data_IF_892699585235
#
_entry.id   IF_892699585235
#
_cell.length_a   1.000
_cell.length_b   1.000
_cell.length_c   1.000
_cell.angle_alpha   90.00
_cell.angle_beta   90.00
_cell.angle_gamma   90.00
#
_symmetry.space_group_name_H-M   'P 1'
#
loop_
_entity.id
_entity.type
_entity.pdbx_description
1 polymer ?
#
# COMPACT_ATOMS: atom_id res chain seq x y z
N UNK A 1 4.90 -13.61 0.74
CA UNK A 1 5.07 -14.70 0.05
C UNK A 1 6.03 -15.55 1.00
N UNK A 2 5.64 -16.33 1.28
CA UNK A 2 6.58 -17.35 2.44
C UNK A 2 6.98 -19.00 2.04
N UNK A 3 7.83 -18.68 1.12
CA UNK A 3 8.28 -20.45 0.70
C UNK A 3 9.15 -20.95 1.67
N UNK A 4 9.06 -21.81 1.50
CA UNK A 4 9.46 -23.40 2.50
C UNK A 4 9.40 -22.88 4.02
N UNK A 5 10.70 -22.78 4.57
CA UNK A 5 10.86 -22.47 6.35
C UNK A 5 10.22 -21.36 6.46
N UNK A 6 9.89 -20.47 5.62
CA UNK A 6 9.85 -19.22 5.62
C UNK A 6 8.38 -19.00 6.58
N UNK A 7 7.47 -19.38 5.55
CA UNK A 7 6.06 -19.82 6.30
C UNK A 7 5.84 -19.82 7.85
N UNK A 8 6.82 -20.61 8.91
CA UNK A 8 6.70 -20.66 10.53
C UNK A 8 6.79 -19.34 11.02
N UNK A 9 7.80 -18.53 10.40
CA UNK A 9 8.24 -17.40 10.87
C UNK A 9 7.18 -16.47 10.55
N UNK A 10 6.70 -16.30 9.42
CA UNK A 10 5.46 -15.28 8.90
C UNK A 10 4.03 -15.71 9.74
N UNK A 11 3.92 -16.76 10.40
CA UNK A 11 2.72 -17.12 11.19
C UNK A 11 2.69 -16.55 12.53
N UNK A 12 3.97 -16.66 13.00
CA UNK A 12 4.44 -16.23 14.68
C UNK A 12 4.50 -14.25 14.26
N UNK A 13 4.89 -13.78 13.49
CA UNK A 13 4.84 -12.83 13.07
C UNK A 13 3.64 -12.02 13.23
N UNK A 14 2.32 -12.83 12.37
CA UNK A 14 1.10 -12.62 12.46
C UNK A 14 0.67 -12.49 13.32
N UNK A 15 0.86 -13.88 14.91
CA UNK A 15 0.22 -13.81 15.99
C UNK A 15 0.65 -12.65 16.53
N UNK A 16 2.20 -12.39 16.42
CA UNK A 16 3.04 -11.63 17.06
C UNK A 16 2.25 -10.34 16.95
N UNK A 17 1.77 -9.56 15.60
CA UNK A 17 1.21 -8.27 15.43
C UNK A 17 0.13 -8.35 15.94
N UNK A 18 -1.10 -8.96 15.90
CA UNK A 18 -2.29 -9.49 16.32
C UNK A 18 -2.61 -9.51 17.85
N UNK A 19 -1.66 -9.78 18.88
CA UNK A 19 -1.79 -10.15 20.22
C UNK A 19 -0.61 -9.24 20.81
N UNK A 20 1.11 -8.78 20.48
CA UNK A 20 1.63 -8.25 21.48
C UNK A 20 1.74 -6.70 21.21
N UNK A 21 1.65 -6.25 19.91
CA UNK A 21 1.62 -4.96 19.49
C UNK A 21 0.20 -4.01 20.18
N UNK A 22 1.33 -2.47 20.57
CA UNK A 22 0.19 -1.72 20.49
C UNK A 22 -0.98 -1.47 19.46
N UNK A 23 -1.90 -1.62 19.36
CA UNK A 23 -2.71 -1.39 18.34
C UNK A 23 -3.57 -2.95 17.59
N UNK A 24 -3.10 -3.83 18.18
CA UNK A 24 -3.20 -5.41 17.84
C UNK A 24 -4.77 -5.62 18.01
N UNK A 25 -5.67 -4.82 18.47
CA UNK A 25 -7.60 -5.15 18.24
C UNK A 25 -7.45 -4.62 17.17
N UNK A 26 -7.01 -3.20 16.75
CA UNK A 26 -7.07 -2.83 15.27
C UNK A 26 -6.93 -3.74 14.65
N UNK A 27 -5.81 -4.56 14.49
CA UNK A 27 -4.94 -5.34 13.82
C UNK A 27 -6.18 -6.52 13.56
N UNK A 28 -6.54 -7.08 14.24
CA UNK A 28 -7.94 -8.51 14.62
C UNK A 28 -8.67 -7.88 14.10
N UNK A 29 -9.29 -6.47 13.95
CA UNK A 29 -10.69 -6.45 13.75
C UNK A 29 -10.11 -5.87 12.10
N UNK A 30 -9.67 -5.12 11.84
CA UNK A 30 -9.31 -4.62 10.54
C UNK A 30 -8.48 -5.20 9.25
N UNK A 31 -7.63 -6.31 9.65
CA UNK A 31 -6.73 -7.01 8.60
C UNK A 31 -6.80 -8.32 8.86
N UNK A 32 -6.78 -8.59 7.26
CA UNK A 32 -6.52 -9.79 6.47
C UNK A 32 -5.24 -10.34 6.36
N UNK A 33 -4.53 -11.19 6.61
CA UNK A 33 -2.86 -11.53 6.00
C UNK A 33 -3.24 -12.50 4.94
N UNK A 34 -2.49 -12.53 3.56
CA UNK A 34 -2.53 -13.78 3.07
C UNK A 34 -1.15 -14.00 2.29
N UNK A 35 -1.31 -15.03 2.82
CA UNK A 35 -0.26 -16.21 3.43
C UNK A 35 0.12 -17.00 1.62
N UNK A 36 1.17 -16.66 1.22
CA UNK A 36 1.51 -17.27 -0.33
C UNK A 36 2.56 -18.00 -0.87
N UNK A 37 2.91 -18.93 -1.33
CA UNK A 37 4.26 -19.20 -2.20
C UNK A 37 3.80 -20.20 -2.95
N UNK A 38 5.07 -20.82 -3.94
CA UNK A 38 5.17 -21.59 -5.13
C UNK A 38 5.26 -22.75 -4.80
N UNK A 39 4.51 -23.76 -6.05
CA UNK A 39 4.36 -25.04 -4.88
C UNK A 39 5.73 -26.07 -5.50
N UNK A 40 7.02 -25.45 -6.30
CA UNK A 40 8.21 -25.87 -6.32
C UNK A 40 8.81 -25.61 -4.70
N UNK A 41 7.96 -24.39 -4.08
CA UNK A 41 8.77 -24.14 -2.45
C UNK A 41 7.64 -24.34 -1.57
N UNK A 42 6.61 -25.60 -1.41
CA UNK A 42 6.14 -25.77 -0.41
C UNK A 42 6.54 -25.89 0.96
N UNK A 43 6.09 -25.08 1.84
CA UNK A 43 6.12 -26.04 3.46
C UNK A 43 6.43 -26.87 3.51
N UNK A 44 6.99 -27.58 4.27
CA UNK A 44 6.63 -29.23 4.66
C UNK A 44 5.21 -29.23 5.48
N UNK A 45 4.38 -28.20 6.17
CA UNK A 45 3.71 -28.69 7.00
C UNK A 45 2.47 -26.73 6.16
N UNK A 46 1.66 -26.98 6.00
CA UNK A 46 0.76 -26.07 5.63
C UNK A 46 -0.11 -25.97 6.64
N UNK A 47 -0.98 -24.98 7.38
CA UNK A 47 -1.73 -25.07 8.62
C UNK A 47 -3.47 -25.54 7.37
N UNK A 48 -4.32 -26.34 7.87
CA UNK A 48 -5.84 -26.35 7.49
C UNK A 48 -6.40 -25.47 7.11
N UNK A 49 -6.54 -24.42 8.28
CA UNK A 49 -7.02 -23.74 8.59
C UNK A 49 -6.74 -22.43 9.16
N UNK A 50 -7.90 -21.17 9.37
CA UNK A 50 -7.38 -20.34 10.24
C UNK A 50 -6.95 -20.91 11.95
N UNK A 51 -8.17 -21.40 12.11
CA UNK A 51 -7.75 -22.01 13.57
C UNK A 51 -6.46 -22.84 13.79
N UNK A 52 -5.96 -22.92 12.97
CA UNK A 52 -4.79 -24.01 13.54
C UNK A 52 -3.65 -23.26 13.61
N UNK A 53 -3.67 -22.25 12.79
CA UNK A 53 -2.71 -20.57 13.01
C UNK A 53 -3.87 -19.57 14.40
N UNK A 54 -4.34 -19.34 14.62
CA UNK A 54 -4.40 -18.40 15.23
C UNK A 54 -4.81 -18.96 16.72
N UNK A 55 -5.52 -19.89 17.10
CA UNK A 55 -5.62 -20.66 18.36
C UNK A 55 -4.51 -20.98 19.23
N UNK A 56 -3.37 -20.86 19.14
CA UNK A 56 -2.35 -20.86 19.34
C UNK A 56 -2.02 -20.06 20.50
N UNK A 57 -1.73 -20.25 21.67
CA UNK A 57 -1.56 -19.56 23.23
C UNK A 57 -0.45 -18.52 22.84
N UNK A 58 -0.56 -17.30 22.91
CA UNK A 58 0.72 -16.47 22.55
C UNK A 58 0.99 -15.45 24.27
N UNK A 59 2.20 -15.76 24.32
CA UNK A 59 3.22 -15.12 25.68
C UNK A 59 3.45 -13.68 24.89
N UNK A 60 2.59 -12.65 25.39
CA UNK A 60 3.66 -11.36 24.94
C UNK A 60 5.21 -10.63 25.61
N UNK A 61 4.75 -12.11 26.72
CA UNK A 61 5.95 -11.65 28.05
C UNK A 61 6.99 -12.48 28.23
N UNK A 62 7.98 -12.31 28.40
CA UNK A 62 9.61 -13.74 28.79
C UNK A 62 9.16 -13.89 30.37
N UNK A 63 9.36 -14.92 30.83
CA UNK A 63 9.65 -15.33 32.13
C UNK A 63 10.13 -14.46 33.01
N UNK A 64 11.23 -13.31 32.46
CA UNK A 64 11.85 -11.98 33.18
C UNK A 64 10.82 -10.61 33.77
N UNK A 65 9.49 -10.63 32.66
CA UNK A 65 9.01 -9.66 32.63
C UNK A 65 9.37 -8.81 31.44
N UNK A 66 10.21 -8.72 30.55
CA UNK A 66 10.57 -8.06 29.52
C UNK A 66 8.97 -8.61 28.08
N UNK A 67 9.14 -7.59 26.97
CA UNK A 67 8.41 -8.41 25.88
C UNK A 67 9.18 -8.88 25.21
N UNK A 68 8.21 -9.80 24.73
CA UNK A 68 8.98 -10.51 23.46
C UNK A 68 9.51 -10.06 22.37
N UNK A 69 10.55 -10.31 22.02
CA UNK A 69 11.27 -9.48 20.63
C UNK A 69 10.22 -10.06 19.40
N UNK A 70 9.99 -8.81 18.34
CA UNK A 70 9.12 -9.69 17.75
C UNK A 70 9.58 -10.99 16.64
N UNK A 71 9.29 -11.68 16.31
CA UNK A 71 9.69 -13.04 15.55
C UNK A 71 10.58 -12.51 14.13
N UNK A 72 10.21 -11.48 13.44
CA UNK A 72 10.62 -10.53 12.73
C UNK A 72 12.05 -10.36 12.42
N UNK A 73 12.46 -10.15 13.86
CA UNK A 73 13.81 -9.81 13.69
C UNK A 73 15.01 -11.12 14.68
N UNK A 74 14.52 -11.79 14.56
CA UNK A 74 14.94 -12.99 15.00
C UNK A 74 15.95 -13.31 14.27
N UNK A 75 15.62 -13.75 12.98
CA UNK A 75 16.11 -14.33 11.72
C UNK A 75 16.71 -13.41 11.13
N UNK A 76 18.19 -13.58 10.46
CA UNK A 76 18.91 -12.75 9.72
C UNK A 76 18.16 -12.81 7.67
N UNK A 77 17.96 -11.70 7.37
CA UNK A 77 17.56 -11.80 5.91
C UNK A 77 18.08 -13.05 5.09
N UNK A 78 19.82 -13.26 5.55
CA UNK A 78 20.38 -13.68 4.17
C UNK A 78 20.11 -15.13 4.80
N UNK A 79 19.37 -15.79 6.22
CA UNK A 79 18.81 -17.08 6.82
C UNK A 79 17.66 -17.29 6.28
N UNK A 80 17.02 -16.55 5.45
CA UNK A 80 15.46 -16.78 5.04
C UNK A 80 15.67 -17.77 3.78
N UNK A 81 14.23 -18.75 3.62
CA UNK A 81 14.59 -19.80 2.45
C UNK A 81 14.11 -18.98 1.44
N UNK A 82 13.95 -17.58 0.89
CA UNK A 82 13.54 -16.67 -0.42
C UNK A 82 14.91 -16.78 -0.15
N UNK A 83 15.78 -16.39 0.55
CA UNK A 83 17.05 -15.88 0.19
C UNK A 83 18.23 -17.29 -0.27
N UNK A 84 18.28 -18.01 0.14
CA UNK A 84 19.05 -19.05 0.32
C UNK A 84 18.70 -20.00 -1.01
N UNK A 85 17.52 -19.94 -1.64
CA UNK A 85 16.62 -20.70 -2.65
C UNK A 85 16.99 -19.71 -4.06
N UNK A 86 17.51 -18.13 -3.38
CA UNK A 86 17.71 -17.67 -4.71
C UNK A 86 16.75 -17.12 -5.38
N UNK A 87 15.20 -17.06 -4.48
CA UNK A 87 13.65 -16.94 -4.64
C UNK A 87 13.83 -15.27 -5.27
N UNK A 88 13.03 -15.08 -5.98
CA UNK A 88 12.01 -13.57 -6.32
C UNK A 88 11.21 -12.79 -5.46
N UNK A 89 10.70 -12.03 -5.29
CA UNK A 89 9.62 -11.22 -4.53
C UNK A 89 8.57 -11.42 -5.65
N UNK A 90 7.35 -12.10 -5.76
CA UNK A 90 6.72 -12.04 -6.99
C UNK A 90 5.17 -11.04 -6.03
N UNK A 91 5.80 -9.91 -5.91
CA UNK A 91 5.07 -8.58 -5.47
C UNK A 91 3.26 -8.57 -6.45
N UNK A 92 3.69 -9.12 -7.10
CA UNK A 92 2.27 -8.32 -8.32
C UNK A 92 1.37 -9.88 -8.01
N UNK A 93 1.82 -11.62 -8.13
CA UNK A 93 0.92 -12.14 -7.27
C UNK A 93 0.13 -12.00 -6.22
N UNK A 94 1.30 -11.22 -5.28
CA UNK A 94 0.61 -10.59 -3.42
C UNK A 94 -0.69 -9.76 -4.01
N UNK A 95 -0.22 -8.62 -4.79
CA UNK A 95 -1.43 -7.85 -5.03
C UNK A 95 -2.70 -8.52 -6.09
N UNK A 96 -3.03 -9.26 -6.97
CA UNK A 96 -3.73 -9.49 -7.40
C UNK A 96 -4.53 -10.92 -6.50
N UNK A 97 -4.10 -11.76 -5.37
CA UNK A 97 -4.47 -12.73 -4.27
C UNK A 97 -5.19 -11.77 -3.18
N UNK A 98 -4.55 -10.76 -2.66
CA UNK A 98 -5.36 -9.04 -2.14
C UNK A 98 -6.52 -8.61 -3.15
N UNK A 99 -6.26 -8.40 -3.66
CA UNK A 99 -7.40 -7.58 -4.69
C UNK A 99 -8.39 -8.95 -5.32
N UNK A 100 -8.60 -10.08 -5.51
CA UNK A 100 -9.61 -10.82 -5.58
C UNK A 100 -10.11 -11.46 -4.47
N UNK A 101 -9.44 -11.38 -3.07
CA UNK A 101 -10.08 -11.59 -1.98
C UNK A 101 -10.74 -9.96 -1.32
N UNK A 102 -10.40 -8.90 -1.66
CA UNK A 102 -11.25 -7.63 -1.26
C UNK A 102 -12.94 -7.86 -1.82
N UNK A 103 -13.45 -7.65 -0.78
CA UNK A 103 -14.71 -7.61 -0.85
C UNK A 103 -15.59 -6.06 -0.67
N UNK A 104 -14.94 -5.70 -1.78
CA UNK A 104 -15.59 -4.26 -1.71
C UNK A 104 -15.60 -3.61 -3.40
N UNK A 105 -16.36 -2.90 -3.14
CA UNK A 105 -16.49 -2.29 -4.67
C UNK A 105 -15.25 -1.64 -5.09
N UNK A 106 -14.93 -0.61 -4.52
CA UNK A 106 -13.41 -0.22 -4.55
C UNK A 106 -12.09 -0.89 -3.78
N UNK A 107 -11.21 -0.85 -4.59
CA UNK A 107 -9.79 -1.12 -3.73
C UNK A 107 -8.91 -0.23 -4.06
N UNK A 108 -7.97 -0.12 -2.71
CA UNK A 108 -7.32 1.03 -3.03
C UNK A 108 -5.82 0.07 -2.66
N UNK A 109 -4.68 -0.13 -3.73
CA UNK A 109 -3.53 -0.89 -3.82
C UNK A 109 -2.94 0.06 -3.52
N UNK A 110 -2.39 0.15 -1.92
CA UNK A 110 -0.90 0.83 -1.46
C UNK A 110 -0.03 0.25 -0.87
N UNK A 111 1.30 0.46 -1.07
CA UNK A 111 2.47 0.11 -0.39
C UNK A 111 1.96 0.38 1.53
N UNK A 112 2.59 -0.63 2.37
CA UNK A 112 2.44 -0.64 3.91
C UNK A 112 2.84 0.81 4.32
N UNK A 113 4.28 1.95 3.91
CA UNK A 113 4.12 2.46 4.58
C UNK A 113 4.08 3.65 3.69
N UNK A 114 3.10 3.68 3.27
CA UNK A 114 2.50 4.94 2.58
C UNK A 114 1.02 4.67 2.78
N UNK A 115 0.36 6.39 4.18
CA UNK A 115 -0.43 6.80 4.76
C UNK A 115 -1.26 7.39 3.98
N UNK A 116 -2.75 7.30 3.57
CA UNK A 116 -3.46 8.04 3.50
C UNK A 116 -3.31 9.59 3.79
N UNK A 117 -3.89 10.60 3.34
CA UNK A 117 -4.53 11.73 4.13
C UNK A 117 -5.78 11.68 4.91
N UNK A 118 -5.79 12.24 6.61
CA UNK A 118 -6.93 11.64 6.85
C UNK A 118 -8.19 12.56 6.54
N UNK A 119 -9.24 11.17 6.57
CA UNK A 119 -10.56 11.83 5.92
C UNK A 119 -10.69 11.25 4.65
N UNK A 120 -9.73 10.53 4.13
CA UNK A 120 -9.79 9.84 2.73
C UNK A 120 -10.81 9.21 2.50
N UNK A 121 -10.92 8.04 2.86
CA UNK A 121 -12.39 6.95 2.93
C UNK A 121 -13.14 7.34 2.95
N UNK A 122 -13.27 8.49 3.44
CA UNK A 122 -15.15 8.98 3.99
C UNK A 122 -15.45 10.15 3.05
N UNK A 123 -14.40 10.94 2.33
CA UNK A 123 -14.52 11.88 1.35
C UNK A 123 -14.72 11.22 -0.27
N UNK A 124 -13.81 10.49 -0.13
CA UNK A 124 -13.55 9.46 -1.29
C UNK A 124 -15.62 8.82 -1.76
N UNK A 125 -15.95 7.76 -0.89
CA UNK A 125 -16.78 7.45 -0.70
C UNK A 125 -18.35 8.69 -0.90
N UNK A 126 -18.37 9.73 -0.56
CA UNK A 126 -18.93 11.10 -0.43
C UNK A 126 -18.72 11.86 -1.87
N UNK A 127 -17.59 11.76 -2.50
CA UNK A 127 -17.57 12.44 -3.92
C UNK A 127 -18.37 11.05 -4.93
N UNK A 128 -18.16 9.99 -4.56
CA UNK A 128 -19.15 8.69 -5.25
C UNK A 128 -20.32 9.35 -5.14
N UNK A 129 -20.99 9.05 -3.82
CA UNK A 129 -21.88 9.16 -3.83
C UNK A 129 -23.25 10.32 -4.23
N UNK A 130 -22.45 11.45 -4.19
CA UNK A 130 -22.49 12.58 -4.97
C UNK A 130 -22.92 12.88 -6.35
N UNK A 131 -21.89 12.06 -7.06
CA UNK A 131 -21.49 12.17 -8.31
C UNK A 131 -21.63 10.42 -9.35
N UNK A 132 -22.68 9.51 -8.80
CA UNK A 132 -22.22 8.45 -9.72
C UNK A 132 -21.94 8.11 -11.26
N UNK A 133 -21.36 9.82 -11.71
CA UNK A 133 -20.55 9.41 -13.09
C UNK A 133 -19.13 9.30 -13.25
N UNK A 134 -18.61 8.71 -11.75
CA UNK A 134 -17.08 8.66 -11.39
C UNK A 134 -17.12 7.26 -11.45
N UNK A 135 -18.86 6.36 -10.94
CA UNK A 135 -19.07 4.53 -11.34
C UNK A 135 -18.99 4.61 -12.84
N UNK A 136 -18.31 3.81 -13.47
CA UNK A 136 -17.84 3.17 -14.39
C UNK A 136 -18.76 1.58 -14.65
N UNK A 137 -20.00 1.44 -14.12
CA UNK A 137 -20.99 0.46 -14.41
C UNK A 137 -21.09 -0.04 -15.75
N UNK A 138 -20.94 0.51 -16.52
CA UNK A 138 -21.48 0.08 -17.98
C UNK A 138 -19.68 -0.74 -18.77
N UNK A 139 -20.07 -1.67 -18.88
CA UNK A 139 -18.21 -2.23 -19.59
C UNK A 139 -18.01 -1.45 -20.93
N UNK A 140 -19.07 -0.79 -21.12
CA UNK A 140 -18.30 0.29 -22.89
C UNK A 140 -17.73 1.33 -22.33
N UNK A 141 -18.23 1.74 -21.00
CA UNK A 141 -17.61 3.06 -20.23
C UNK A 141 -15.95 2.21 -19.87
N UNK A 142 -14.63 3.44 -20.62
CA UNK A 142 -13.48 3.45 -20.07
C UNK A 142 -13.57 3.52 -18.44
N UNK A 143 -12.45 2.30 -18.10
CA UNK A 143 -12.42 1.83 -17.17
C UNK A 143 -11.56 3.39 -16.69
N UNK A 144 -12.12 3.37 -14.50
CA UNK A 144 -11.39 4.95 -14.47
C UNK A 144 -10.43 4.05 -13.08
N UNK A 145 -10.04 5.37 -12.67
CA UNK A 145 -8.94 4.98 -11.27
C UNK A 145 -8.76 6.36 -10.96
N UNK A 146 -8.19 6.63 -9.81
CA UNK A 146 -8.14 8.25 -8.90
C UNK A 146 -6.81 7.90 -8.12
N UNK A 147 -5.95 8.50 -8.97
CA UNK A 147 -4.41 8.12 -8.16
C UNK A 147 -4.24 9.04 -7.19
N UNK A 148 -3.56 9.01 -6.10
CA UNK A 148 -3.08 9.89 -5.22
C UNK A 148 -1.96 10.77 -5.19
N UNK A 149 -1.60 12.00 -5.13
CA UNK A 149 -0.42 12.25 -4.89
C UNK A 149 0.45 12.05 -3.68
N UNK A 150 1.72 11.51 -3.73
CA UNK A 150 2.60 10.63 -3.18
C UNK A 150 3.70 12.07 -2.17
N UNK A 151 4.15 12.16 -1.07
CA UNK A 151 4.82 13.30 -1.05
C UNK A 151 6.03 12.45 0.34
N UNK A 152 6.88 12.88 0.24
CA UNK A 152 7.97 12.81 1.75
C UNK A 152 7.98 13.79 2.32
N UNK A 153 7.93 12.84 3.75
CA UNK A 153 8.01 14.25 4.60
C UNK A 153 9.64 13.82 5.95
N UNK A 154 10.06 15.43 5.81
CA UNK A 154 11.07 15.31 6.72
C UNK A 154 11.50 14.24 8.20
N UNK A 155 12.62 14.03 8.21
CA UNK A 155 12.04 13.19 9.59
C UNK A 155 11.64 13.80 11.22
N UNK A 156 10.78 13.74 11.54
CA UNK A 156 10.89 14.32 13.38
C UNK A 156 10.24 15.59 12.81
N UNK A 157 9.65 15.95 11.18
CA UNK A 157 8.30 17.24 11.11
C UNK A 157 7.09 16.32 11.21
N UNK A 158 6.02 17.43 12.21
CA UNK A 158 4.60 16.72 12.44
C UNK A 158 3.65 16.09 11.20
N UNK A 159 2.98 15.06 11.08
CA UNK A 159 2.47 14.79 9.86
C UNK A 159 1.14 16.04 9.88
N UNK A 160 1.65 16.20 8.36
CA UNK A 160 0.38 17.05 8.26
C UNK A 160 -1.83 16.91 8.28
N UNK A 161 -2.08 17.33 9.22
CA UNK A 161 -3.91 16.82 9.17
C UNK A 161 -4.38 17.14 7.76
N UNK A 162 -3.73 18.35 7.22
CA UNK A 162 -4.73 18.07 5.60
C UNK A 162 -3.74 18.90 4.75
N UNK A 163 -4.21 19.14 3.26
CA UNK A 163 -2.87 19.39 2.25
C UNK A 163 -2.93 21.18 2.48
N UNK A 164 -3.10 21.92 3.51
CA UNK A 164 -2.65 23.18 3.34
C UNK A 164 -1.69 23.23 4.64
N UNK A 165 -1.86 22.30 5.36
CA UNK A 165 -0.22 22.29 5.97
C UNK A 165 0.66 21.53 5.25
N UNK A 166 0.45 20.07 4.28
CA UNK A 166 1.36 19.62 3.50
C UNK A 166 1.84 20.96 2.64
N UNK A 167 1.00 21.31 1.82
CA UNK A 167 1.40 22.75 1.29
C UNK A 167 2.59 23.75 1.64
N UNK A 168 2.18 23.82 3.13
CA UNK A 168 2.98 25.10 3.86
C UNK A 168 4.75 24.06 4.32
N UNK A 169 4.47 22.82 4.68
CA UNK A 169 5.16 22.19 4.83
C UNK A 169 6.75 22.03 3.24
N UNK A 170 5.72 21.52 2.32
CA UNK A 170 5.98 22.07 0.70
C UNK A 170 7.03 23.28 0.47
N UNK A 171 6.43 24.35 0.77
CA UNK A 171 6.61 25.46 0.52
C UNK A 171 8.50 26.24 1.58
N UNK A 172 7.96 24.90 2.98
CA UNK A 172 9.34 25.46 3.41
C UNK A 172 10.93 24.13 3.53
N UNK A 173 10.07 23.17 2.15
CA UNK A 173 10.93 22.49 1.71
C UNK A 173 11.37 21.06 2.98
N UNK A 174 10.16 21.07 3.77
CA UNK A 174 10.35 19.94 4.35
C UNK A 174 9.08 19.17 4.23
N UNK A 175 8.64 19.17 2.71
CA UNK A 175 7.82 17.60 2.16
C UNK A 175 8.49 18.12 0.65
N UNK A 176 8.53 17.18 0.19
CA UNK A 176 8.92 16.86 -1.68
C UNK A 176 7.77 15.87 -2.02
N UNK A 177 8.03 15.82 -3.82
CA UNK A 177 7.40 14.57 -4.57
C UNK A 177 8.14 13.55 -3.75
N UNK A 178 7.24 12.45 -3.53
CA UNK A 178 8.12 10.86 -3.82
C UNK A 178 9.40 10.42 -4.60
N UNK A 179 10.14 9.98 -4.08
CA UNK A 179 11.54 9.60 -4.88
C UNK A 179 11.73 10.60 -6.22
N UNK A 180 11.58 11.94 -5.84
CA UNK A 180 12.02 12.92 -6.75
C UNK A 180 13.43 13.22 -6.97
N UNK A 181 14.55 12.42 -6.38
CA UNK A 181 15.87 12.51 -6.39
C UNK A 181 15.97 11.17 -7.75
N UNK A 182 15.13 10.23 -7.14
CA UNK A 182 15.47 8.41 -7.72
C UNK A 182 14.70 8.60 -8.88
N UNK A 183 13.67 9.00 -9.57
CA UNK A 183 13.00 9.68 -10.43
C UNK A 183 11.44 10.31 -10.44
N UNK A 184 12.27 11.41 -10.88
CA UNK A 184 11.20 12.73 -10.90
C UNK A 184 10.05 12.70 -12.13
N UNK A 185 10.10 11.66 -12.96
CA UNK A 185 8.61 11.62 -13.67
C UNK A 185 8.10 10.67 -13.40
N UNK A 186 8.65 9.42 -12.45
CA UNK A 186 7.88 8.19 -12.10
C UNK A 186 6.60 8.65 -11.12
N UNK A 187 6.42 9.46 -10.22
CA UNK A 187 5.49 9.62 -9.45
C UNK A 187 4.91 11.53 -9.74
N UNK A 188 5.63 12.13 -10.25
CA UNK A 188 4.41 13.45 -10.52
C UNK A 188 3.45 12.74 -11.16
N UNK A 189 2.40 13.33 -10.78
CA UNK A 189 0.79 13.77 -10.98
C UNK A 189 0.68 14.44 -12.47
N UNK A 190 -0.15 13.87 -13.09
CA UNK A 190 -0.98 14.79 -13.99
C UNK A 190 -1.43 16.43 -13.61
N UNK A 191 -0.47 17.49 -14.01
CA UNK A 191 -1.32 18.55 -13.39
C UNK A 191 -0.72 19.01 -11.84
N UNK A 192 0.46 18.75 -11.73
CA UNK A 192 0.99 18.66 -10.62
C UNK A 192 0.91 20.05 -9.76
N UNK A 193 1.06 21.39 -11.04
CA UNK A 193 1.19 22.36 -10.24
C UNK A 193 0.31 23.49 -10.24
N UNK A 194 -1.16 22.55 -10.71
CA UNK A 194 -2.26 22.78 -10.42
C UNK A 194 -3.02 22.31 -9.25
N UNK A 195 -2.48 21.35 -9.20
CA UNK A 195 -2.79 20.66 -7.98
C UNK A 195 -2.11 21.16 -6.62
N UNK A 196 -0.80 21.75 -6.65
CA UNK A 196 -0.34 22.03 -6.01
C UNK A 196 -0.58 23.40 -5.40
N UNK A 197 -1.09 24.19 -6.43
CA UNK A 197 -1.78 25.89 -6.43
C UNK A 197 -3.28 25.96 -5.70
N UNK A 198 -4.18 24.35 -6.21
CA UNK A 198 -5.21 24.24 -5.42
C UNK A 198 -5.64 24.32 -3.75
N UNK A 199 -5.56 25.38 -3.45
CA UNK A 199 -6.00 25.34 -1.82
C UNK A 199 -7.69 24.78 -1.64
N UNK A 200 -7.68 24.28 -1.12
CA UNK A 200 -9.12 23.96 -1.29
C UNK A 200 -9.47 24.17 0.59
N UNK A 201 -10.98 24.99 0.69
CA UNK A 201 -11.30 25.13 1.86
C UNK A 201 -11.73 23.89 2.61
N UNK A 202 -12.02 24.16 4.18
CA UNK A 202 -12.11 23.04 4.85
C UNK A 202 -13.60 22.44 4.34
N UNK A 203 -14.44 23.22 3.67
CA UNK A 203 -16.00 23.18 3.01
C UNK A 203 -16.08 22.93 1.83
N UNK A 204 -14.96 22.53 1.31
CA UNK A 204 -14.76 21.90 -0.55
C UNK A 204 -15.29 20.69 -0.39
N UNK A 205 -16.12 20.66 -1.37
CA UNK A 205 -16.67 18.67 -1.69
C UNK A 205 -15.50 18.58 -2.66
N UNK A 206 -14.69 17.10 -2.18
CA UNK A 206 -14.08 16.43 -3.13
C UNK A 206 -14.81 16.05 -4.13
N UNK A 207 -13.80 16.34 -5.43
CA UNK A 207 -14.61 16.39 -6.91
C UNK A 207 -13.59 16.40 -7.79
N UNK A 208 -13.60 15.69 -9.22
CA UNK A 208 -12.71 14.92 -10.49
C UNK A 208 -12.17 16.81 -10.42
N UNK A 209 -10.90 17.07 -10.21
CA UNK A 209 -10.04 17.99 -10.81
C UNK A 209 -9.46 18.15 -12.55
N UNK A 210 -9.40 16.91 -12.87
CA UNK A 210 -8.76 16.65 -14.15
C UNK A 210 -8.55 15.07 -14.01
N UNK A 211 -8.45 14.81 -15.82
CA UNK A 211 -8.78 13.63 -16.20
C UNK A 211 -7.14 13.59 -17.29
N UNK A 212 -6.69 12.38 -16.93
CA UNK A 212 -5.67 11.80 -18.02
C UNK A 212 -5.17 10.51 -18.60
N UNK A 213 -4.40 10.10 -19.66
CA UNK A 213 -4.33 8.95 -19.53
C UNK A 213 -2.66 8.88 -19.72
N UNK A 214 -2.18 7.85 -19.37
CA UNK A 214 -0.78 6.97 -19.29
C UNK A 214 -0.08 6.82 -20.22
N UNK A 215 -0.24 8.05 -21.27
CA UNK A 215 0.69 8.46 -22.17
C UNK A 215 1.96 9.31 -22.36
N UNK A 216 2.50 9.57 -23.25
CA UNK A 216 3.96 10.44 -23.14
C UNK A 216 4.54 10.51 -22.35
N UNK A 217 4.53 11.41 -21.84
CA UNK A 217 5.42 12.40 -20.73
C UNK A 217 5.05 11.37 -19.34
N UNK A 218 4.00 10.66 -19.79
CA UNK A 218 3.81 10.05 -18.17
C UNK A 218 4.11 8.04 -18.79
N UNK A 219 4.63 7.84 -19.72
CA UNK A 219 4.70 6.50 -20.00
C UNK A 219 5.46 5.78 -18.96
N UNK A 220 6.38 5.93 -17.88
CA UNK A 220 6.80 5.77 -16.45
C UNK A 220 6.23 5.86 -15.54
N UNK A 221 4.80 6.88 -15.31
CA UNK A 221 4.26 7.15 -13.80
C UNK A 221 3.90 5.52 -13.55
N UNK A 222 4.43 5.77 -11.80
CA UNK A 222 3.82 4.54 -11.10
C UNK A 222 2.70 5.32 -9.72
N UNK A 223 1.93 5.34 -10.50
CA UNK A 223 0.62 5.99 -9.44
C UNK A 223 0.26 4.77 -8.44
N UNK A 224 -0.03 4.95 -7.36
CA UNK A 224 -0.92 4.67 -6.22
C UNK A 224 -2.46 4.94 -6.48
N UNK A 225 -3.70 4.07 -6.65
CA UNK A 225 -4.76 4.65 -7.01
C UNK A 225 -5.74 3.65 -6.09
N UNK A 226 -7.00 4.74 -6.45
CA UNK A 226 -8.28 3.80 -6.17
C UNK A 226 -8.78 3.21 -7.40
N UNK A 227 -8.83 1.87 -7.29
CA UNK A 227 -9.59 1.34 -8.73
C UNK A 227 -11.40 0.95 -8.19
N UNK A 228 -11.95 -0.11 -9.27
CA UNK A 228 -12.27 -0.75 -9.41
C UNK A 228 -12.27 -2.58 -9.48
N UNK A 229 -12.77 -3.59 -9.10
CA UNK A 229 -12.45 -4.93 -9.07
C UNK A 229 -12.31 -5.09 -10.64
N UNK A 230 -12.40 -4.16 -11.85
CA UNK A 230 -12.79 -4.31 -13.57
C UNK A 230 -11.40 -4.28 -14.03
N UNK A 231 -10.27 -3.60 -13.38
CA UNK A 231 -8.75 -2.85 -13.73
C UNK A 231 -8.08 -3.96 -14.33
N UNK A 232 -7.29 -4.31 -14.96
CA UNK A 232 -6.24 -5.23 -15.28
C UNK A 232 -6.17 -5.58 -13.99
N UNK A 233 -5.67 -7.82 -14.38
CA UNK A 233 -4.73 -7.95 -13.30
C UNK A 233 -3.22 -7.18 -12.94
N UNK A 234 -2.26 -7.14 -12.46
CA UNK A 234 -0.96 -6.75 -12.47
C UNK A 234 -0.13 -7.65 -13.16
N UNK A 235 0.58 -7.93 -14.00
CA UNK A 235 1.50 -8.94 -14.64
C UNK A 235 2.16 -9.30 -13.30
N UNK A 236 1.63 -10.77 -13.45
CA UNK A 236 2.39 -11.29 -12.20
C UNK A 236 4.32 -11.80 -13.04
N UNK A 237 4.18 -11.70 -14.02
CA UNK A 237 5.78 -12.03 -14.31
C UNK A 237 6.79 -11.06 -13.65
N UNK A 238 6.38 -9.83 -13.41
CA UNK A 238 7.17 -9.07 -12.45
C UNK A 238 7.30 -9.18 -11.67
N UNK A 239 8.03 -8.85 -11.17
CA UNK A 239 8.80 -9.31 -9.61
C UNK A 239 9.35 -7.79 -9.03
N UNK A 240 9.57 -8.20 -7.43
CA UNK A 240 10.15 -6.41 -6.84
C UNK A 240 11.13 -6.07 -7.33
N UNK A 241 12.44 -7.23 -7.61
CA UNK A 241 13.43 -6.55 -7.83
C UNK A 241 13.86 -5.82 -8.89
N UNK A 242 13.42 -5.94 -9.96
CA UNK A 242 13.55 -4.64 -11.36
C UNK A 242 13.00 -3.43 -10.88
N UNK A 243 12.24 -3.11 -9.75
CA UNK A 243 11.42 -2.19 -9.05
C UNK A 243 10.74 -1.41 -10.30
N UNK A 244 10.09 -2.05 -11.01
CA UNK A 244 9.45 -1.44 -12.07
C UNK A 244 7.68 -2.05 -12.46
N UNK A 245 7.56 -2.86 -10.92
CA UNK A 245 6.49 -3.45 -10.92
C UNK A 245 5.01 -2.84 -10.50
N UNK A 246 4.93 -1.71 -10.99
CA UNK A 246 3.59 -0.59 -10.86
C UNK A 246 3.32 -0.42 -12.38
N UNK A 247 3.95 -0.30 -13.39
CA UNK A 247 3.87 0.14 -15.00
C UNK A 247 3.18 -1.11 -15.37
N UNK A 248 1.50 -1.36 -15.02
CA UNK A 248 0.91 -2.06 -16.15
C UNK A 248 -0.71 -1.62 -16.51
N UNK A 249 -0.98 -0.55 -16.12
CA UNK A 249 -2.44 -0.06 -16.28
C UNK A 249 -2.29 0.57 -17.59
N UNK A 250 -2.02 0.60 -18.74
CA UNK A 250 -2.08 0.84 -20.22
C UNK A 250 -3.50 0.73 -20.41
N UNK A 251 -4.04 2.01 -20.94
CA UNK A 251 -5.39 2.10 -21.43
C UNK A 251 -6.57 2.82 -20.59
N UNK A 252 -6.33 2.57 -19.36
CA UNK A 252 -6.99 2.83 -18.42
C UNK A 252 -7.24 5.10 -18.70
N UNK A 253 -8.18 5.51 -17.82
CA UNK A 253 -8.24 6.75 -17.51
C UNK A 253 -7.88 7.19 -16.16
N UNK A 254 -7.29 8.03 -15.74
CA UNK A 254 -6.99 8.48 -14.65
C UNK A 254 -7.69 9.59 -14.20
N UNK A 255 -8.15 9.75 -13.29
CA UNK A 255 -9.27 10.79 -12.72
C UNK A 255 -8.42 11.53 -11.51
N UNK A 256 -7.65 12.55 -11.74
CA UNK A 256 -6.79 12.84 -10.78
C UNK A 256 -7.96 13.73 -9.44
N UNK A 257 -7.98 13.87 -8.31
CA UNK A 257 -8.71 14.31 -7.24
C UNK A 257 -7.61 15.66 -6.35
N UNK A 258 -8.09 16.59 -6.32
CA UNK A 258 -7.94 17.37 -5.07
C UNK A 258 -8.19 17.28 -3.86
N UNK A 259 -6.69 16.94 -2.98
CA UNK A 259 -7.28 17.13 -1.44
C UNK A 259 -6.79 16.24 -1.18
N UNK A 260 -6.20 15.18 -1.69
CA UNK A 260 -5.79 13.78 -1.29
C UNK A 260 -4.52 13.28 -2.01
N UNK A 261 -3.70 12.77 -0.54
CA UNK A 261 -2.39 12.56 -0.85
C UNK A 261 -1.98 11.44 -0.26
N UNK A 262 -0.96 10.87 -0.47
CA UNK A 262 -0.17 9.53 0.13
C UNK A 262 0.95 10.14 1.26
N UNK A 263 1.42 9.89 2.22
CA UNK A 263 2.43 10.32 3.09
C UNK A 263 3.56 9.30 3.24
N UNK A 264 4.57 9.52 2.87
CA UNK A 264 5.74 8.52 2.91
C UNK A 264 6.63 9.36 4.53
N UNK A 265 6.43 8.40 5.33
CA UNK A 265 6.91 8.80 6.46
C UNK A 265 8.27 7.88 7.04
N UNK A 266 9.38 8.79 7.14
CA UNK A 266 10.08 7.71 7.73
C UNK A 266 9.83 7.80 8.91
N UNK A 267 9.38 7.74 10.00
CA UNK A 267 9.12 8.42 11.06
C UNK A 267 8.71 6.66 12.20
N UNK A 268 8.31 5.65 11.23
CA UNK A 268 8.12 4.54 11.91
C UNK A 268 9.19 3.39 11.06
N UNK A 269 9.90 3.08 12.42
CA UNK A 269 10.97 1.61 12.19
C UNK A 269 10.22 0.44 10.99
N UNK A 270 10.90 0.32 10.16
CA UNK A 270 10.48 -0.07 8.93
C UNK A 270 11.05 -1.86 9.32
N UNK A 271 10.61 -2.41 10.61
CA UNK A 271 11.15 -3.36 10.70
C UNK A 271 10.14 -4.16 10.32
N UNK A 272 9.03 -4.16 10.01
CA UNK A 272 7.82 -5.11 9.31
C UNK A 272 8.10 -5.19 7.84
N UNK A 273 8.55 -4.59 7.00
CA UNK A 273 9.25 -4.07 5.95
C UNK A 273 10.41 -5.11 5.37
N UNK A 274 11.68 -5.52 6.25
CA UNK A 274 12.17 -6.05 6.10
C UNK A 274 12.17 -7.63 5.73
N UNK A 275 10.64 -7.83 6.19
CA UNK A 275 10.12 -9.59 5.66
C UNK A 275 9.39 -9.19 4.47
N UNK A 276 8.79 -8.12 4.05
CA UNK A 276 7.74 -7.88 2.97
C UNK A 276 8.64 -8.35 1.79
N UNK A 277 10.28 -7.59 1.81
CA UNK A 277 10.97 -7.20 0.56
C UNK A 277 12.15 -8.29 0.15
#
# INVERSE_FOLDING_TARGET
HTPGYDLSVTLDAIRYVRNCLPGSEIIKDWVTFHVYFSNQHMPVNVPYDEAGVLDQPSSCTLANGSQVPPPYTQIARNESYKVRANLTYPINVGRNIARQAANTHFIFACDIELYPSLGFVDQFLDMVAHNHSVLALDPKQPRRVYPLAVFEIEAGVQVPADKSELLALFRRQQAQVFHLHLCRTCHTIPSQREWLNLTSGAEDQMHVFSQTLRKNQFKAWEPFYVSDNTEPFFDERVTWEGQSNKRIQVGTNFYIIPNIYLLYLFVYDLTLLSLLY
#
